data_IF_418407731550
#
_entry.id   IF_418407731550
#
_cell.length_a   1.000
_cell.length_b   1.000
_cell.length_c   1.000
_cell.angle_alpha   90.00
_cell.angle_beta   90.00
_cell.angle_gamma   90.00
#
_symmetry.space_group_name_H-M   'P 1'
#
loop_
_entity.id
_entity.type
_entity.pdbx_description
1 polymer ?
#
# COMPACT_ATOMS: atom_id res chain seq x y z
N UNK A 1 15.70 -11.55 -6.38
CA UNK A 1 14.59 -10.60 -5.46
C UNK A 1 13.39 -10.73 -5.30
N UNK A 2 12.79 -10.18 -4.13
CA UNK A 2 11.36 -11.02 -4.41
C UNK A 2 11.14 -9.55 -3.94
N UNK A 3 10.10 -9.22 -4.23
CA UNK A 3 8.84 -8.40 -5.09
C UNK A 3 8.47 -7.89 -3.47
N UNK A 4 8.15 -6.62 -3.21
CA UNK A 4 8.10 -5.80 -1.80
C UNK A 4 6.26 -5.76 -2.40
N UNK A 5 5.63 -5.83 -2.88
CA UNK A 5 4.41 -6.01 -2.99
C UNK A 5 3.56 -6.34 -4.23
N UNK A 6 3.17 -7.64 -4.08
CA UNK A 6 2.63 -8.60 -5.01
C UNK A 6 0.94 -8.50 -5.24
N UNK A 7 0.77 -8.36 -6.64
CA UNK A 7 -0.41 -8.42 -7.60
C UNK A 7 -1.25 -9.84 -7.97
N UNK A 8 -2.11 -9.93 -7.75
CA UNK A 8 -2.67 -11.44 -8.34
C UNK A 8 -4.11 -11.15 -8.86
N UNK A 9 -4.68 -12.02 -9.90
CA UNK A 9 -6.23 -12.12 -10.65
C UNK A 9 -6.73 -12.80 -9.33
N UNK A 10 -7.35 -12.73 -8.66
CA UNK A 10 -8.90 -13.94 -8.26
C UNK A 10 -9.86 -13.55 -8.56
N UNK A 11 -10.65 -14.24 -9.44
CA UNK A 11 -11.46 -13.95 -10.15
C UNK A 11 -12.02 -12.66 -10.87
N UNK A 12 -13.18 -12.24 -10.04
CA UNK A 12 -12.79 -10.47 -9.93
C UNK A 12 -12.56 -9.52 -9.59
N UNK A 13 -11.54 -9.90 -8.74
CA UNK A 13 -11.16 -9.49 -7.62
C UNK A 13 -9.35 -9.23 -8.23
N UNK A 14 -8.91 -7.77 -7.81
CA UNK A 14 -6.90 -7.31 -7.76
C UNK A 14 -6.81 -7.92 -6.41
N UNK A 15 -6.31 -8.91 -5.99
CA UNK A 15 -5.44 -8.86 -4.78
C UNK A 15 -3.99 -8.81 -4.78
N UNK A 16 -3.78 -7.61 -3.53
CA UNK A 16 -2.43 -6.72 -3.46
C UNK A 16 -2.11 -7.19 -2.09
N UNK A 17 -0.74 -8.24 -2.02
CA UNK A 17 -0.24 -8.30 -1.23
C UNK A 17 0.99 -7.37 -0.89
N UNK A 18 0.74 -6.88 0.54
CA UNK A 18 2.22 -6.42 0.63
C UNK A 18 2.75 -7.42 1.72
N UNK A 19 4.40 -7.31 1.11
CA UNK A 19 5.13 -8.15 1.38
C UNK A 19 6.82 -8.43 1.61
N UNK A 20 6.29 -7.05 2.61
CA UNK A 20 7.67 -7.29 3.62
C UNK A 20 8.25 -7.58 5.22
N UNK A 21 7.45 -8.89 5.61
CA UNK A 21 6.78 -9.65 6.27
C UNK A 21 8.00 -9.20 7.63
N UNK A 22 9.47 -8.92 7.31
CA UNK A 22 10.56 -8.93 7.97
C UNK A 22 10.62 -7.65 8.75
N UNK A 23 10.33 -6.75 7.71
CA UNK A 23 10.00 -5.28 8.44
C UNK A 23 8.16 -4.59 8.41
N UNK A 24 7.56 -5.71 9.33
CA UNK A 24 6.08 -6.21 9.38
C UNK A 24 5.55 -5.07 8.54
N UNK A 25 5.64 -5.03 6.92
CA UNK A 25 5.20 -4.88 5.72
C UNK A 25 4.43 -3.21 5.89
N UNK A 26 6.21 -2.71 6.48
CA UNK A 26 6.37 -0.78 6.25
C UNK A 26 6.32 -0.58 4.97
N UNK A 27 5.66 0.37 4.75
CA UNK A 27 5.77 1.09 3.42
C UNK A 27 7.16 1.97 3.32
N UNK A 28 7.55 1.52 2.08
CA UNK A 28 8.54 2.54 1.47
C UNK A 28 7.65 3.57 0.18
N UNK A 29 8.58 4.36 -0.71
CA UNK A 29 7.96 5.04 -1.85
C UNK A 29 7.85 4.04 -2.92
N UNK A 30 8.82 3.07 -3.50
CA UNK A 30 8.51 2.40 -4.44
C UNK A 30 6.99 1.47 -3.74
N UNK A 31 6.87 0.96 -2.86
CA UNK A 31 5.40 0.52 -2.48
C UNK A 31 4.67 1.19 -2.73
N UNK A 32 4.45 2.52 -2.37
CA UNK A 32 2.84 3.64 -2.24
C UNK A 32 2.70 3.68 -4.10
N UNK A 33 4.44 3.84 -5.03
CA UNK A 33 3.51 4.33 -5.99
C UNK A 33 3.23 2.84 -7.03
N UNK A 34 3.66 1.93 -6.96
CA UNK A 34 3.24 0.73 -6.93
C UNK A 34 1.61 0.53 -7.04
N UNK A 35 1.38 0.46 -6.18
CA UNK A 35 -0.42 -0.12 -4.99
C UNK A 35 -0.88 1.35 -5.92
N UNK A 36 -0.72 2.48 -6.16
CA UNK A 36 -1.28 3.57 -6.67
C UNK A 36 -1.90 2.94 -7.77
N UNK A 37 -0.44 3.42 -8.98
CA UNK A 37 -0.36 2.70 -10.49
C UNK A 37 -1.56 1.23 -10.57
N UNK A 38 -1.11 0.35 -9.55
CA UNK A 38 -2.05 -0.85 -10.06
C UNK A 38 -3.88 -0.55 -9.48
N UNK A 39 -4.07 0.46 -8.56
CA UNK A 39 -5.18 0.58 -8.01
C UNK A 39 -5.93 1.56 -9.25
N UNK A 40 -5.20 2.52 -10.27
CA UNK A 40 -5.31 3.30 -11.57
C UNK A 40 -5.66 2.19 -12.23
N UNK A 41 -5.10 1.01 -12.58
CA UNK A 41 -4.57 0.40 -13.80
C UNK A 41 -6.59 -0.77 -13.66
N UNK A 42 -6.45 -1.04 -12.15
CA UNK A 42 -7.69 -1.62 -11.44
C UNK A 42 -8.88 -0.69 -11.70
N UNK A 43 -8.88 -0.13 -11.54
CA UNK A 43 -10.12 0.67 -11.72
C UNK A 43 -10.88 1.41 -13.75
N UNK A 44 -9.89 1.44 -14.25
CA UNK A 44 -10.19 1.31 -15.91
C UNK A 44 -10.30 0.00 -16.19
N UNK A 45 -9.97 -1.40 -15.48
CA UNK A 45 -10.37 -2.53 -16.17
C UNK A 45 -11.67 -3.23 -16.08
N UNK A 46 -12.60 -3.38 -17.19
CA UNK A 46 -13.71 -4.22 -17.13
C UNK A 46 -13.95 -5.29 -15.77
N UNK A 47 -12.77 -6.07 -16.03
CA UNK A 47 -12.60 -7.86 -15.22
C UNK A 47 -12.34 -7.28 -14.23
N UNK A 48 -11.94 -6.09 -13.39
CA UNK A 48 -11.31 -6.29 -11.59
C UNK A 48 -13.00 -5.54 -11.37
N UNK A 49 -13.90 -6.06 -10.38
CA UNK A 49 -15.13 -5.46 -10.04
C UNK A 49 -14.83 -4.81 -8.23
N UNK A 50 -14.30 -5.39 -7.61
CA UNK A 50 -12.89 -5.11 -6.49
C UNK A 50 -11.82 -5.18 -6.45
N UNK A 51 -11.30 -4.53 -5.25
CA UNK A 51 -10.08 -4.62 -4.89
C UNK A 51 -9.71 -4.98 -3.14
N UNK A 52 -8.63 -6.21 -3.13
CA UNK A 52 -8.39 -6.94 -1.64
C UNK A 52 -6.92 -6.59 -1.57
N UNK A 53 -6.95 -5.99 -0.69
CA UNK A 53 -5.26 -5.39 0.11
C UNK A 53 -4.75 -6.45 1.27
N UNK A 54 -3.92 -7.06 1.32
CA UNK A 54 -3.23 -7.87 2.48
C UNK A 54 -2.21 -8.07 2.74
N UNK A 55 -1.61 -8.12 4.56
CA UNK A 55 -0.02 -8.36 4.48
C UNK A 55 0.31 -9.66 4.70
N UNK A 56 1.37 -10.11 4.28
CA UNK A 56 2.50 -11.02 4.12
C UNK A 56 2.60 -11.40 5.75
N UNK A 57 2.75 -12.75 5.79
CA UNK A 57 3.08 -13.27 7.08
C UNK A 57 2.12 -13.04 8.19
N UNK A 58 2.43 -13.04 9.84
CA UNK A 58 1.29 -13.42 10.48
C UNK A 58 1.41 -12.40 11.86
N UNK A 59 2.24 -11.15 11.61
CA UNK A 59 2.32 -10.38 12.62
C UNK A 59 1.77 -9.16 11.96
N UNK A 60 1.80 -8.54 11.14
CA UNK A 60 1.25 -7.25 10.85
C UNK A 60 0.63 -7.05 9.59
N UNK A 61 -0.73 -6.33 9.06
CA UNK A 61 -1.07 -6.18 8.02
C UNK A 61 0.30 -4.93 7.52
N UNK A 62 -0.09 -3.83 8.01
CA UNK A 62 1.17 -2.71 7.74
C UNK A 62 1.65 -2.05 8.73
N UNK A 63 2.67 -1.70 9.25
CA UNK A 63 2.86 -0.94 10.27
C UNK A 63 3.29 0.50 10.27
N UNK A 64 3.04 0.98 8.74
CA UNK A 64 2.94 2.38 8.67
C UNK A 64 4.22 2.69 7.66
N UNK A 65 5.00 3.96 7.21
CA UNK A 65 5.65 4.40 7.12
C UNK A 65 7.08 3.97 7.40
N UNK A 66 8.07 3.31 5.86
CA UNK A 66 9.70 3.22 6.42
C UNK A 66 10.08 3.84 7.48
N UNK A 67 9.79 4.35 8.78
CA UNK A 67 10.29 5.57 9.32
C UNK A 67 12.14 5.05 9.97
N UNK A 68 12.54 3.89 9.81
CA UNK A 68 14.12 3.73 10.15
C UNK A 68 14.68 4.07 8.71
N UNK A 69 14.12 3.77 7.49
CA UNK A 69 14.17 4.23 6.45
C UNK A 69 14.65 5.57 5.91
N UNK A 70 13.90 6.07 6.18
CA UNK A 70 13.46 7.77 6.19
C UNK A 70 14.45 8.39 7.25
N UNK A 71 14.25 7.93 7.76
CA UNK A 71 15.65 8.63 9.34
C UNK A 71 16.43 8.45 8.89
N UNK A 72 17.43 7.54 7.95
CA UNK A 72 18.12 7.06 7.92
C UNK A 72 18.82 7.88 6.19
N UNK A 73 18.01 8.49 5.31
CA UNK A 73 18.16 8.66 3.97
C UNK A 73 17.78 10.16 4.40
N UNK A 74 16.38 10.46 4.76
CA UNK A 74 16.23 11.84 5.11
C UNK A 74 16.66 12.57 5.54
N UNK A 75 17.48 12.37 6.11
CA UNK A 75 18.75 13.37 6.95
C UNK A 75 19.65 13.91 6.17
N UNK A 76 20.10 13.52 5.06
CA UNK A 76 20.68 13.57 3.65
C UNK A 76 20.07 14.25 2.86
N UNK A 77 18.53 13.95 2.56
CA UNK A 77 18.11 14.42 1.61
C UNK A 77 16.17 14.84 2.19
N UNK A 78 16.39 16.05 2.43
CA UNK A 78 14.80 16.39 2.48
C UNK A 78 13.50 16.07 1.09
N UNK A 79 13.98 16.07 0.55
CA UNK A 79 13.44 15.91 -1.11
C UNK A 79 12.55 14.51 -1.24
N UNK A 80 13.43 13.72 -0.73
CA UNK A 80 13.08 12.49 -0.35
C UNK A 80 11.71 11.95 0.60
N UNK A 81 11.78 12.84 1.57
CA UNK A 81 10.67 12.45 2.34
C UNK A 81 9.36 13.62 2.10
N UNK A 82 9.85 14.49 1.52
CA UNK A 82 8.41 15.11 0.73
C UNK A 82 7.78 14.54 -0.31
N UNK A 83 8.60 13.65 -1.43
CA UNK A 83 8.23 13.31 -2.56
C UNK A 83 7.98 11.64 -1.77
N UNK A 84 8.11 10.87 -0.36
CA UNK A 84 7.51 9.79 -0.03
C UNK A 84 6.07 10.36 0.04
N UNK A 85 6.17 11.63 1.58
CA UNK A 85 4.79 11.71 1.90
C UNK A 85 3.97 12.30 0.84
N UNK A 86 4.59 13.20 -0.25
CA UNK A 86 3.57 13.14 -1.31
C UNK A 86 2.94 12.27 -2.07
N UNK A 87 3.41 11.21 -2.67
CA UNK A 87 3.42 10.10 -3.25
C UNK A 87 2.29 8.89 -2.26
N UNK A 88 2.62 8.93 -0.84
CA UNK A 88 1.40 8.15 -0.14
C UNK A 88 0.42 9.08 0.06
N UNK A 89 -0.06 10.19 0.36
CA UNK A 89 -1.17 10.59 0.62
C UNK A 89 -1.66 11.08 -0.80
N UNK A 90 -1.27 10.94 -2.23
CA UNK A 90 -1.94 10.74 -3.10
C UNK A 90 -2.63 9.68 -3.28
N UNK A 91 -1.94 8.07 -3.06
CA UNK A 91 -2.41 7.48 -3.01
C UNK A 91 -3.79 7.42 -1.97
N UNK A 92 -3.31 7.93 -1.25
CA UNK A 92 -4.53 7.13 0.18
C UNK A 92 -5.54 7.95 -0.33
N UNK A 93 -5.35 9.09 -0.93
CA UNK A 93 -6.73 10.13 -2.09
C UNK A 93 -7.45 8.95 -2.84
N UNK A 94 -6.21 8.67 -3.96
CA UNK A 94 -6.69 7.27 -5.31
C UNK A 94 -7.70 6.92 -4.70
N UNK A 95 -7.31 5.76 -3.32
CA UNK A 95 -8.28 4.61 -2.59
C UNK A 95 -9.42 5.47 -2.16
N UNK A 96 -9.51 6.93 -1.53
CA UNK A 96 -11.00 7.35 -1.05
C UNK A 96 -11.72 7.40 -2.32
N UNK A 97 -11.01 7.44 -3.29
CA UNK A 97 -12.17 8.35 -4.39
C UNK A 97 -12.35 6.99 -5.53
N UNK A 98 -11.87 5.71 -5.21
CA UNK A 98 -11.86 4.72 -5.88
C UNK A 98 -13.35 3.92 -6.46
N UNK A 99 -13.36 3.98 -7.68
CA UNK A 99 -14.99 3.36 -8.15
C UNK A 99 -15.16 2.64 -7.62
N UNK A 100 -14.21 0.98 -6.85
CA UNK A 100 -14.64 -0.02 -7.01
C UNK A 100 -14.19 -0.21 -5.54
N UNK A 101 -14.89 -1.25 -4.96
CA UNK A 101 -14.69 -1.47 -3.41
C UNK A 101 -13.29 -1.94 -2.90
N UNK A 102 -12.79 -1.29 -2.08
CA UNK A 102 -11.41 -1.78 -1.95
C UNK A 102 -11.85 -2.18 -0.17
N UNK A 103 -11.19 -3.57 -0.16
CA UNK A 103 -11.39 -4.64 1.08
C UNK A 103 -9.79 -4.39 1.56
N UNK A 104 -9.52 -4.10 2.70
CA UNK A 104 -8.28 -4.48 3.74
C UNK A 104 -8.67 -5.42 4.85
N UNK A 105 -7.54 -6.86 4.16
CA UNK A 105 -7.98 -7.82 5.24
C UNK A 105 -6.95 -7.69 6.71
N UNK A 106 -7.43 -6.92 7.54
CA UNK A 106 -6.14 -6.66 8.67
C UNK A 106 -6.39 -7.71 9.56
N UNK A 107 -5.23 -7.98 9.53
CA UNK A 107 -5.17 -9.23 10.47
C UNK A 107 -3.30 -8.63 11.24
N UNK A 108 -3.24 -8.33 12.90
CA UNK A 108 -2.22 -7.84 12.98
C UNK A 108 -2.49 -6.46 12.93
N UNK A 109 -0.64 -6.15 13.26
CA UNK A 109 -0.37 -4.98 13.43
C UNK A 109 -0.64 -3.65 12.44
N UNK A 110 -1.34 -2.63 12.72
CA UNK A 110 -1.62 -1.61 11.59
C UNK A 110 -2.01 -0.36 12.24
N UNK A 111 -0.92 0.84 11.74
CA UNK A 111 -0.40 2.15 12.27
C UNK A 111 0.23 3.01 11.03
N UNK A 112 -0.32 4.27 11.21
CA UNK A 112 0.16 5.06 10.37
C UNK A 112 -0.53 4.81 8.88
N UNK A 113 0.83 4.55 7.85
CA UNK A 113 0.09 4.50 6.49
C UNK A 113 -0.70 3.20 6.06
N UNK A 114 -0.29 2.38 7.16
CA UNK A 114 -1.30 0.56 7.38
C UNK A 114 -2.86 1.44 7.96
N UNK A 115 -3.07 2.13 8.84
CA UNK A 115 -4.31 2.82 8.71
C UNK A 115 -4.90 3.50 7.33
N UNK A 116 -3.84 4.02 6.55
CA UNK A 116 -4.68 4.66 5.54
C UNK A 116 -5.22 3.45 3.94
N UNK A 117 -4.00 2.39 4.61
CA UNK A 117 -4.94 1.69 3.15
C UNK A 117 -5.92 0.89 4.00
N UNK A 118 -6.53 0.99 5.21
CA UNK A 118 -7.04 0.08 5.32
C UNK A 118 -8.62 1.00 5.75
N UNK A 119 -8.75 2.50 5.76
CA UNK A 119 -9.62 2.95 6.59
C UNK A 119 -11.06 4.75 5.52
N UNK A 120 -10.00 4.41 4.54
CA UNK A 120 -10.01 5.35 3.19
C UNK A 120 -10.97 4.72 1.72
N UNK A 121 -10.83 3.28 2.20
CA UNK A 121 -11.74 2.34 0.60
C UNK A 121 -12.85 2.77 0.54
N UNK A 122 -13.36 2.79 -0.24
CA UNK A 122 -15.38 3.02 -0.26
C UNK A 122 -15.72 1.77 0.50
#
# INVERSE_FOLDING_TARGET
MMDEVLFETRGHALWITLNRPAALNALNHAMAVSIHRALFDACTDPAVQHIVISGAGDRAFCAGGDVALLGREGRANRALWENFFHDEYRMNQAIARAPKPWVALIDGITMGGGVGLSIHGP
#
